data_IF_906485450236
#
_entry.id   IF_906485450236
#
_cell.length_a   1.000
_cell.length_b   1.000
_cell.length_c   1.000
_cell.angle_alpha   90.00
_cell.angle_beta   90.00
_cell.angle_gamma   90.00
#
_symmetry.space_group_name_H-M   'P 1'
#
loop_
_entity.id
_entity.type
_entity.pdbx_description
1 polymer ?
#
# COMPACT_ATOMS: atom_id res chain seq x y z
N UNK A 1 19.80 -17.85 -17.75
CA UNK A 1 19.69 -16.49 -16.97
C UNK A 1 18.13 -15.86 -16.69
N UNK A 2 17.02 -16.30 -15.78
CA UNK A 2 15.72 -15.59 -15.32
C UNK A 2 15.60 -14.17 -15.07
N UNK A 3 14.59 -13.26 -15.72
CA UNK A 3 14.58 -12.17 -15.21
C UNK A 3 13.74 -12.15 -14.51
N UNK A 4 13.89 -11.13 -13.33
CA UNK A 4 12.73 -11.22 -12.43
C UNK A 4 12.38 -9.67 -12.59
N UNK A 5 10.81 -9.96 -12.48
CA UNK A 5 10.49 -8.34 -12.63
C UNK A 5 9.65 -8.00 -11.23
N UNK A 6 9.69 -6.56 -10.99
CA UNK A 6 9.00 -6.41 -9.68
C UNK A 6 7.75 -5.73 -10.10
N UNK A 7 6.66 -5.40 -8.71
CA UNK A 7 5.14 -4.57 -9.16
C UNK A 7 6.04 -3.36 -9.44
N UNK A 8 4.63 -2.42 -9.61
CA UNK A 8 5.22 -0.66 -10.16
C UNK A 8 4.34 -0.01 -8.47
N UNK A 9 3.98 1.04 -9.00
CA UNK A 9 3.64 2.58 -7.90
C UNK A 9 2.40 2.19 -7.54
N UNK A 10 2.58 1.19 -6.14
CA UNK A 10 0.99 1.46 -5.64
C UNK A 10 0.46 2.19 -5.16
N UNK A 11 1.23 3.65 -4.37
CA UNK A 11 0.18 4.95 -4.66
C UNK A 11 -0.06 4.96 -5.20
N UNK A 12 0.05 5.79 -6.70
CA UNK A 12 -0.50 6.31 -7.95
C UNK A 12 -1.40 5.46 -8.28
N UNK A 13 -1.87 4.19 -8.35
CA UNK A 13 -3.26 3.38 -8.46
C UNK A 13 -3.92 3.37 -7.44
N UNK A 14 -3.38 3.80 -6.18
CA UNK A 14 -4.76 3.93 -5.27
C UNK A 14 -4.78 5.24 -4.72
N UNK A 15 -4.41 6.07 -5.67
CA UNK A 15 -4.72 7.62 -5.72
C UNK A 15 -6.05 7.23 -7.00
N UNK A 16 -5.98 7.26 -8.05
CA UNK A 16 -6.80 6.78 -8.81
C UNK A 16 -7.84 6.23 -8.64
N UNK A 17 -8.01 5.11 -7.42
CA UNK A 17 -8.77 4.60 -7.11
C UNK A 17 -9.47 4.30 -6.40
N UNK A 18 -9.54 5.47 -5.30
CA UNK A 18 -9.69 5.53 -4.07
C UNK A 18 -10.84 7.23 -4.08
N UNK A 19 -11.97 6.84 -3.56
CA UNK A 19 -13.06 8.35 -4.00
C UNK A 19 -12.51 9.65 -2.88
N UNK A 20 -11.57 9.62 -2.32
CA UNK A 20 -11.12 10.48 -1.03
C UNK A 20 -9.89 11.16 -1.57
N UNK A 21 -9.92 12.68 -0.96
CA UNK A 21 -8.54 12.85 -0.59
C UNK A 21 -7.35 12.58 -0.26
N UNK A 22 -6.55 12.52 -0.81
CA UNK A 22 -4.91 12.22 -0.12
C UNK A 22 -5.00 12.57 0.81
N UNK A 23 -5.05 11.87 2.24
CA UNK A 23 -4.04 12.08 3.42
C UNK A 23 -2.26 12.03 3.13
N UNK A 24 -1.76 12.52 4.38
CA UNK A 24 -0.24 12.48 4.42
C UNK A 24 0.08 11.41 4.61
N UNK A 25 -1.00 10.43 5.11
CA UNK A 25 -1.36 8.79 5.33
C UNK A 25 -1.58 7.96 3.90
N UNK A 26 -1.89 8.58 3.06
CA UNK A 26 -3.05 8.22 2.28
C UNK A 26 -3.06 6.67 2.16
N UNK A 27 -2.06 6.18 1.12
CA UNK A 27 -1.48 4.64 1.07
C UNK A 27 -2.27 3.56 1.87
N UNK A 28 -1.08 4.09 3.65
CA UNK A 28 -1.76 3.27 4.70
C UNK A 28 -3.25 3.61 5.39
N UNK A 29 -3.85 4.87 4.80
CA UNK A 29 -5.42 5.06 5.09
C UNK A 29 -5.75 3.99 4.29
N UNK A 30 -5.89 3.72 3.05
CA UNK A 30 -6.26 2.95 1.92
C UNK A 30 -6.46 1.20 2.64
N UNK A 31 -4.94 1.14 2.86
CA UNK A 31 -5.14 -0.52 3.94
C UNK A 31 -6.17 -0.50 5.05
N UNK A 32 -6.21 0.82 5.52
CA UNK A 32 -7.02 0.37 7.04
C UNK A 32 -9.20 0.31 6.55
N UNK A 33 -8.97 1.90 5.41
CA UNK A 33 -10.61 1.52 4.90
C UNK A 33 -10.60 0.41 3.81
N UNK A 34 -10.11 0.48 3.05
CA UNK A 34 -10.18 -0.18 1.88
C UNK A 34 -9.16 -1.49 1.37
N UNK A 35 -8.96 -2.15 2.49
CA UNK A 35 -7.80 -2.99 2.10
C UNK A 35 -7.98 -4.31 0.69
N UNK A 36 -9.17 -4.05 0.41
CA UNK A 36 -9.72 -5.15 -0.84
C UNK A 36 -9.03 -3.97 -2.42
N UNK A 37 -8.92 -2.81 -2.08
CA UNK A 37 -7.99 -2.38 -3.08
C UNK A 37 -6.70 -2.08 -3.61
N UNK A 38 -6.10 -2.47 -2.13
CA UNK A 38 -4.64 -2.93 -2.01
C UNK A 38 -4.02 -4.07 -2.43
N UNK A 39 -5.11 -5.34 -2.60
CA UNK A 39 -5.30 -6.24 -3.09
C UNK A 39 -5.27 -6.26 -4.76
N UNK A 40 -6.39 -5.60 -4.80
CA UNK A 40 -6.58 -4.89 -6.52
C UNK A 40 -5.21 -4.81 -7.32
N UNK A 41 -4.65 -3.87 -6.66
CA UNK A 41 -3.71 -3.25 -7.77
C UNK A 41 -2.56 -4.23 -7.50
N UNK A 42 -2.04 -4.96 -6.53
CA UNK A 42 -1.53 -6.07 -6.08
C UNK A 42 -1.39 -7.10 -7.45
N UNK A 43 -2.73 -7.36 -7.48
CA UNK A 43 -3.33 -8.76 -8.25
C UNK A 43 -3.44 -8.16 -9.67
N UNK A 44 -3.67 -7.06 -10.03
CA UNK A 44 -3.11 -6.41 -11.46
C UNK A 44 -1.29 -6.31 -11.81
N UNK A 45 -0.96 -5.99 -11.08
CA UNK A 45 0.74 -6.55 -11.29
C UNK A 45 1.39 -7.76 -11.45
N UNK A 46 0.70 -8.80 -10.74
CA UNK A 46 0.58 -9.89 -11.18
C UNK A 46 0.27 -10.56 -12.35
N UNK A 47 -0.78 -9.62 -12.66
CA UNK A 47 -1.57 -10.44 -13.50
C UNK A 47 -0.75 -9.66 -14.92
N UNK A 48 -0.22 -8.28 -14.57
CA UNK A 48 0.68 -7.64 -15.92
C UNK A 48 2.15 -8.82 -16.27
N UNK A 49 2.45 -9.64 -15.34
CA UNK A 49 3.80 -10.05 -15.37
C UNK A 49 4.66 -9.93 -14.21
N UNK A 50 4.21 -9.04 -12.72
CA UNK A 50 5.35 -8.93 -12.22
C UNK A 50 5.51 -10.35 -11.44
N UNK A 51 6.58 -10.71 -11.00
CA UNK A 51 7.06 -11.84 -9.82
C UNK A 51 7.19 -11.59 -8.64
N UNK A 52 7.37 -10.44 -8.38
CA UNK A 52 7.47 -10.09 -7.14
C UNK A 52 5.98 -8.79 -6.45
N UNK A 53 5.71 -8.59 -5.25
CA UNK A 53 4.88 -7.37 -4.91
C UNK A 53 5.38 -7.00 -3.62
N UNK A 54 5.81 -5.56 -3.57
CA UNK A 54 5.97 -4.66 -2.56
C UNK A 54 5.01 -4.28 -1.65
N UNK A 55 5.67 -4.62 -0.68
CA UNK A 55 4.35 -4.47 0.39
C UNK A 55 3.84 -3.28 0.65
N UNK A 56 2.71 -3.00 1.31
CA UNK A 56 2.30 -1.27 1.25
C UNK A 56 2.59 -0.48 2.10
N UNK A 57 3.48 -1.21 3.20
CA UNK A 57 4.01 -0.61 4.14
C UNK A 57 5.46 0.90 4.47
N UNK A 58 5.69 1.24 3.32
CA UNK A 58 6.17 2.23 3.04
C UNK A 58 6.12 3.26 4.09
N UNK A 59 4.73 3.87 3.98
CA UNK A 59 4.60 5.34 4.89
C UNK A 59 4.01 4.62 6.49
N UNK A 60 4.21 3.53 6.42
CA UNK A 60 3.54 2.94 8.25
C UNK A 60 5.23 3.20 9.03
N UNK A 61 5.34 3.92 9.46
CA UNK A 61 6.48 4.16 10.82
C UNK A 61 6.08 5.02 11.41
N UNK A 62 6.50 4.34 12.73
CA UNK A 62 5.91 4.76 14.28
C UNK A 62 5.93 6.27 14.65
N UNK A 63 6.68 6.36 13.80
CA UNK A 63 7.12 7.82 13.95
C UNK A 63 5.80 9.31 13.47
N UNK A 64 5.47 8.22 12.12
CA UNK A 64 4.45 8.53 10.75
C UNK A 64 3.34 8.60 11.38
N UNK A 65 2.97 7.48 11.90
CA UNK A 65 1.85 6.81 12.45
C UNK A 65 1.24 7.73 13.86
N UNK A 66 2.37 7.84 14.56
CA UNK A 66 2.17 9.11 15.64
C UNK A 66 1.48 10.20 15.41
N UNK A 67 1.28 10.79 14.42
CA UNK A 67 1.20 12.38 13.88
C UNK A 67 -0.15 11.85 13.54
N UNK A 68 -0.38 11.04 13.13
CA UNK A 68 -2.01 10.55 12.88
C UNK A 68 -2.87 9.92 14.41
N UNK A 69 -2.09 9.59 15.35
CA UNK A 69 -2.89 8.78 16.36
C UNK A 69 -2.68 7.51 15.90
N UNK A 70 -2.28 7.03 15.37
CA UNK A 70 -2.19 5.67 14.47
C UNK A 70 -0.99 4.61 15.41
N UNK A 71 -0.28 5.11 16.08
CA UNK A 71 1.33 4.52 17.03
C UNK A 71 1.04 3.34 17.37
N UNK A 72 -0.17 2.97 17.74
CA UNK A 72 -0.96 1.30 18.63
C UNK A 72 -1.25 0.41 17.65
N UNK A 73 -1.25 0.76 15.93
CA UNK A 73 -1.89 0.06 15.15
C UNK A 73 -0.58 -0.61 14.47
N UNK A 74 0.78 -0.11 14.88
CA UNK A 74 2.01 -0.26 13.67
C UNK A 74 2.02 -1.83 13.93
N UNK A 75 1.94 -2.77 14.83
CA UNK A 75 2.40 -4.10 14.63
C UNK A 75 1.41 -5.07 13.76
N UNK A 76 -0.07 -4.16 13.83
CA UNK A 76 -1.06 -4.70 12.81
C UNK A 76 -0.78 -4.34 11.37
N UNK A 77 -0.30 -3.43 11.39
CA UNK A 77 0.02 -2.45 9.84
C UNK A 77 1.18 -3.43 8.98
N UNK A 78 1.61 -3.95 10.01
CA UNK A 78 2.78 -5.11 9.35
C UNK A 78 2.55 -6.23 9.21
N UNK A 79 1.52 -7.00 9.52
CA UNK A 79 0.62 -8.83 9.13
C UNK A 79 0.15 -8.56 7.82
#
# INVERSE_FOLDING_TARGET
>A
MTLTLLDGGMGQELLARSPGAPTGLWSAQVLLDNPALVQAVHRDYFRAGADVATTNSYAVHRMRLQRFGLADRFAELHR
#
